data_IF_418336976419
#
_entry.id   IF_418336976419
#
_cell.length_a   1.000
_cell.length_b   1.000
_cell.length_c   1.000
_cell.angle_alpha   90.00
_cell.angle_beta   90.00
_cell.angle_gamma   90.00
#
_symmetry.space_group_name_H-M   'P 1'
#
loop_
_entity.id
_entity.type
_entity.pdbx_description
1 polymer ?
#
# COMPACT_ATOMS: atom_id res chain seq x y z
N UNK A 1 2.68 4.47 27.23
CA UNK A 1 1.40 5.17 26.53
C UNK A 1 0.93 5.08 25.00
N UNK A 2 1.56 5.39 24.36
CA UNK A 2 1.77 5.09 22.94
C UNK A 2 2.06 4.15 22.30
N UNK A 3 2.63 2.82 23.11
CA UNK A 3 3.05 1.35 22.17
C UNK A 3 1.75 0.82 22.65
N UNK A 4 0.98 0.89 23.34
CA UNK A 4 -0.44 0.34 23.24
C UNK A 4 -1.49 0.73 22.47
N UNK A 5 -1.36 1.64 21.92
CA UNK A 5 -2.50 2.24 20.98
C UNK A 5 -2.02 1.65 20.10
N UNK A 6 -0.70 1.50 19.48
CA UNK A 6 -0.17 1.07 18.05
C UNK A 6 -0.74 -0.17 17.76
N UNK A 7 -0.34 -1.16 18.72
CA UNK A 7 -0.29 -2.55 19.09
C UNK A 7 -2.13 -2.77 19.01
N UNK A 8 -2.83 -2.25 19.57
CA UNK A 8 -4.48 -1.96 19.52
C UNK A 8 -5.04 -2.21 18.29
N UNK A 9 -4.18 -0.80 17.53
CA UNK A 9 -4.76 -0.41 16.21
C UNK A 9 -4.46 -1.52 15.46
N UNK A 10 -3.20 -2.24 15.23
CA UNK A 10 -2.45 -3.10 14.20
C UNK A 10 -3.37 -4.65 14.42
N UNK A 11 -4.01 -4.69 15.53
CA UNK A 11 -5.08 -5.99 16.24
C UNK A 11 -6.21 -5.44 15.03
N UNK A 12 -6.93 -4.43 15.53
CA UNK A 12 -7.93 -4.14 14.94
C UNK A 12 -8.15 -4.11 13.36
N UNK A 13 -6.82 -3.51 12.50
CA UNK A 13 -6.48 -3.74 11.24
C UNK A 13 -6.92 -5.17 10.70
N UNK A 14 -5.70 -6.12 11.56
CA UNK A 14 -6.01 -7.25 11.37
C UNK A 14 -6.85 -8.13 11.39
N UNK A 15 -8.13 -7.78 12.58
CA UNK A 15 -8.85 -8.59 12.66
C UNK A 15 -10.19 -8.18 11.66
N UNK A 16 -10.14 -7.19 11.24
CA UNK A 16 -10.73 -6.32 10.03
C UNK A 16 -10.96 -7.19 8.95
N UNK A 17 -9.01 -6.68 8.49
CA UNK A 17 -8.77 -7.58 7.12
C UNK A 17 -8.91 -9.02 7.01
N UNK A 18 -8.92 -9.82 8.21
CA UNK A 18 -9.29 -11.47 8.37
C UNK A 18 -10.78 -11.45 7.91
N UNK A 19 -11.81 -10.57 8.59
CA UNK A 19 -13.23 -10.75 8.30
C UNK A 19 -13.55 -10.50 7.10
N UNK A 20 -12.67 -9.70 6.63
CA UNK A 20 -13.21 -9.78 4.84
C UNK A 20 -13.01 -10.22 3.93
N UNK A 21 -11.45 -10.85 4.50
CA UNK A 21 -11.08 -12.08 3.34
C UNK A 21 -12.11 -13.08 3.63
N UNK A 22 -12.64 -13.44 5.28
CA UNK A 22 -13.14 -14.55 5.84
C UNK A 22 -14.83 -14.46 4.67
N UNK A 23 -15.18 -13.13 4.37
CA UNK A 23 -16.47 -13.26 3.84
C UNK A 23 -16.64 -12.84 2.57
N UNK A 24 -15.75 -13.08 2.00
CA UNK A 24 -15.26 -12.90 0.64
C UNK A 24 -14.92 -14.53 -0.39
N UNK A 25 -14.62 -15.11 0.95
CA UNK A 25 -14.46 -16.38 0.60
C UNK A 25 -15.10 -17.42 0.90
N UNK A 26 -15.41 -17.36 1.88
CA UNK A 26 -16.84 -18.21 2.09
C UNK A 26 -18.18 -17.91 2.57
N UNK A 27 -18.85 -16.86 3.43
CA UNK A 27 -19.85 -16.14 3.36
C UNK A 27 -20.58 -16.10 2.51
N UNK A 28 -19.95 -14.73 1.50
CA UNK A 28 -20.56 -13.87 0.23
C UNK A 28 -19.87 -14.48 -0.90
N UNK A 29 -19.32 -15.96 -1.12
CA UNK A 29 -18.63 -16.65 -1.97
C UNK A 29 -19.17 -16.29 -3.48
N UNK A 30 -21.05 -16.49 -3.37
CA UNK A 30 -20.97 -16.66 -4.50
C UNK A 30 -21.76 -14.96 -5.31
N UNK A 31 -21.17 -13.78 -4.81
CA UNK A 31 -22.05 -13.06 -5.16
C UNK A 31 -20.44 -11.80 -5.74
N UNK A 32 -18.99 -12.72 -5.51
CA UNK A 32 -17.70 -12.39 -6.10
C UNK A 32 -17.74 -13.22 -7.73
N UNK A 33 -17.73 -11.90 -8.20
CA UNK A 33 -17.57 -12.36 -9.96
C UNK A 33 -15.62 -12.12 -10.07
N UNK A 34 -15.12 -13.81 -10.35
CA UNK A 34 -14.15 -13.94 -10.24
C UNK A 34 -13.55 -13.61 -12.18
N UNK A 35 -14.60 -13.70 -12.54
CA UNK A 35 -14.43 -13.16 -14.30
C UNK A 35 -13.37 -11.93 -14.46
N UNK A 36 -13.74 -10.87 -13.40
CA UNK A 36 -13.41 -9.68 -13.44
C UNK A 36 -12.00 -9.33 -12.44
N UNK A 37 -11.71 -10.32 -11.55
CA UNK A 37 -10.69 -10.65 -10.97
C UNK A 37 -9.41 -11.43 -11.21
N UNK A 38 -8.58 -11.00 -12.95
CA UNK A 38 -8.01 -11.93 -13.15
C UNK A 38 -6.50 -11.93 -13.49
N UNK A 39 -6.12 -10.59 -12.64
CA UNK A 39 -4.92 -10.17 -12.38
C UNK A 39 -3.72 -11.35 -11.58
N UNK A 40 -2.35 -11.56 -12.33
CA UNK A 40 -1.53 -12.49 -11.67
C UNK A 40 -0.94 -11.84 -10.63
N UNK A 41 -1.67 -12.25 -9.46
CA UNK A 41 -0.94 -11.55 -8.27
C UNK A 41 0.90 -11.82 -8.07
N UNK A 42 1.31 -13.05 -8.61
CA UNK A 42 2.94 -13.08 -9.11
C UNK A 42 3.76 -12.07 -9.55
N UNK A 43 2.77 -11.37 -10.35
CA UNK A 43 3.31 -10.23 -10.93
C UNK A 43 3.51 -8.98 -9.71
N UNK A 44 3.21 -8.85 -8.73
CA UNK A 44 3.08 -7.87 -8.00
C UNK A 44 4.29 -8.71 -6.52
N UNK A 45 3.51 -9.49 -5.93
CA UNK A 45 4.33 -9.89 -5.34
C UNK A 45 5.93 -10.54 -5.70
N UNK A 46 6.24 -11.07 -6.46
CA UNK A 46 7.59 -11.25 -7.05
C UNK A 46 8.48 -10.19 -6.97
N UNK A 47 8.16 -9.36 -7.80
CA UNK A 47 9.18 -8.20 -8.24
C UNK A 47 9.05 -7.63 -6.53
N UNK A 48 8.16 -6.86 -5.03
CA UNK A 48 8.34 -6.56 -4.27
C UNK A 48 9.09 -7.33 -3.23
N UNK A 49 9.10 -8.96 -3.31
CA UNK A 49 10.19 -9.44 -2.93
C UNK A 49 11.36 -9.40 -3.31
N UNK A 50 12.11 -9.64 -4.59
CA UNK A 50 13.05 -9.06 -4.86
C UNK A 50 13.59 -7.81 -4.53
N UNK A 51 13.09 -6.50 -4.58
CA UNK A 51 13.39 -5.37 -4.22
C UNK A 51 13.43 -5.24 -2.85
N UNK A 52 12.75 -5.75 -1.94
CA UNK A 52 12.48 -6.34 -0.63
C UNK A 52 14.12 -6.67 0.21
N UNK A 53 15.12 -7.62 -0.62
CA UNK A 53 16.26 -7.87 -0.77
C UNK A 53 17.10 -7.37 -1.01
N UNK A 54 17.15 -6.74 -2.01
CA UNK A 54 18.07 -6.10 -2.70
C UNK A 54 18.36 -4.35 -1.52
N UNK A 55 16.95 -3.77 -1.50
CA UNK A 55 16.93 -2.43 -0.72
C UNK A 55 16.16 -2.88 0.55
N UNK A 56 16.35 -2.73 1.64
CA UNK A 56 15.76 -2.74 2.62
C UNK A 56 16.50 -1.56 4.03
N UNK A 57 15.93 -1.36 4.57
CA UNK A 57 16.35 -0.55 5.81
C UNK A 57 17.21 -1.18 6.66
N UNK A 58 18.61 -0.11 6.70
CA UNK A 58 19.39 -0.78 7.71
C UNK A 58 19.36 -0.27 9.47
N UNK A 59 18.40 -1.43 9.79
CA UNK A 59 17.99 -1.27 11.32
C UNK A 59 19.06 -2.59 12.21
N UNK A 60 18.87 -1.86 13.95
CA UNK A 60 19.47 -3.32 14.56
C UNK A 60 18.57 -4.44 14.54
N UNK A 61 17.46 -4.47 13.74
CA UNK A 61 16.80 -5.59 13.95
C UNK A 61 17.34 -7.04 12.82
N UNK A 62 17.13 -8.10 13.12
CA UNK A 62 17.64 -9.19 12.51
C UNK A 62 17.37 -8.93 10.88
N UNK A 63 18.05 -9.75 9.60
CA UNK A 63 18.09 -9.45 8.15
C UNK A 63 16.99 -9.55 8.04
N UNK A 64 15.98 -11.04 8.34
CA UNK A 64 15.28 -11.23 8.10
C UNK A 64 13.96 -10.55 8.19
N UNK A 65 13.97 -9.63 9.44
CA UNK A 65 12.98 -8.71 10.03
C UNK A 65 12.92 -7.36 8.97
N UNK A 66 14.05 -6.61 8.25
CA UNK A 66 14.13 -5.64 7.61
C UNK A 66 14.15 -6.27 6.40
N UNK A 67 13.92 -7.36 5.98
CA UNK A 67 13.20 -7.54 4.88
C UNK A 67 11.81 -7.79 4.89
N UNK A 68 11.60 -8.39 5.40
CA UNK A 68 10.15 -8.35 5.39
C UNK A 68 9.18 -7.09 5.61
N UNK A 69 9.98 -6.01 6.49
CA UNK A 69 9.24 -4.81 6.91
C UNK A 69 9.95 -3.77 5.48
N UNK A 70 10.83 -4.12 4.48
CA UNK A 70 10.78 -3.50 3.28
C UNK A 70 9.69 -4.35 2.51
N UNK A 71 9.47 -5.73 1.98
CA UNK A 71 8.40 -6.40 1.43
C UNK A 71 7.25 -6.01 1.83
N UNK A 72 7.02 -5.83 3.30
CA UNK A 72 5.75 -5.22 3.57
C UNK A 72 5.01 -3.67 2.86
N UNK A 73 6.26 -2.94 2.57
CA UNK A 73 5.92 -0.77 2.10
C UNK A 73 5.90 -1.57 0.26
N UNK A 74 6.83 -2.39 -0.08
CA UNK A 74 6.96 -2.44 -1.05
C UNK A 74 5.35 -3.42 -1.79
N UNK A 75 4.83 -4.18 -1.33
CA UNK A 75 3.81 -5.10 -1.49
C UNK A 75 2.88 -3.99 -1.22
N UNK A 76 2.25 -3.14 -0.27
CA UNK A 76 1.47 -2.49 0.56
C UNK A 76 1.15 -1.33 -1.04
N UNK A 77 2.02 -0.48 -1.45
CA UNK A 77 2.34 0.61 -2.52
C UNK A 77 1.37 -0.24 -3.68
N UNK A 78 1.75 -1.19 -3.95
CA UNK A 78 0.37 -1.75 -5.19
C UNK A 78 -0.53 -2.72 -5.32
N UNK A 79 -0.67 -3.14 -3.96
CA UNK A 79 -1.51 -4.03 -3.31
C UNK A 79 -3.34 -3.49 -3.66
N UNK A 80 -3.15 -1.90 -3.80
CA UNK A 80 -4.47 -1.70 -4.88
C UNK A 80 -5.17 -1.99 -5.99
N UNK A 81 -3.56 -2.48 -6.86
CA UNK A 81 -3.72 -2.60 -8.36
C UNK A 81 -4.64 -3.62 -8.69
N UNK A 82 -4.78 -5.08 -8.04
CA UNK A 82 -6.01 -5.76 -8.31
C UNK A 82 -7.38 -5.13 -8.49
N UNK A 83 -7.90 -4.73 -7.23
CA UNK A 83 -9.18 -4.01 -6.94
C UNK A 83 -9.25 -2.56 -8.36
N UNK A 84 -8.36 -1.75 -8.18
CA UNK A 84 -8.68 -0.97 -9.38
C UNK A 84 -9.24 -1.57 -11.00
N UNK A 85 -8.22 -2.91 -11.34
CA UNK A 85 -8.59 -3.41 -12.66
C UNK A 85 -9.64 -4.11 -12.70
N UNK A 86 -10.27 -4.84 -11.47
CA UNK A 86 -11.60 -5.41 -11.33
C UNK A 86 -12.34 -4.58 -11.63
N UNK A 87 -12.24 -2.76 -11.05
CA UNK A 87 -13.22 -2.35 -11.00
C UNK A 87 -13.49 -1.61 -12.76
N UNK A 88 -12.24 -1.80 -13.62
CA UNK A 88 -12.31 -1.19 -14.51
C UNK A 88 -12.76 -2.43 -15.56
N UNK A 89 -12.45 -3.56 -15.14
CA UNK A 89 -13.24 -4.64 -15.88
C UNK A 89 -14.64 -5.08 -15.89
N UNK A 90 -14.69 -4.45 -14.67
CA UNK A 90 -16.43 -4.68 -14.24
C UNK A 90 -17.15 -3.59 -15.02
N UNK A 91 -16.92 -2.37 -15.28
CA UNK A 91 -16.92 -1.26 -15.85
C UNK A 91 -18.22 -0.25 -15.40
N UNK A 92 -18.78 -1.09 -14.27
CA UNK A 92 -19.69 -0.95 -12.99
C UNK A 92 -19.14 -0.41 -11.75
N UNK A 93 -18.84 0.43 -11.47
CA UNK A 93 -18.57 0.99 -9.63
C UNK A 93 -19.55 1.22 -8.64
N UNK A 94 -19.42 0.56 -7.64
CA UNK A 94 -20.58 0.47 -6.58
C UNK A 94 -20.19 2.11 -6.03
N UNK A 95 -21.35 2.81 -5.68
CA UNK A 95 -21.12 4.16 -5.42
C UNK A 95 -20.23 3.91 -4.15
N UNK A 96 -20.52 3.04 -3.01
CA UNK A 96 -20.25 2.81 -1.61
C UNK A 96 -18.81 2.41 -1.50
N UNK A 97 -18.43 1.76 -3.12
CA UNK A 97 -16.99 0.90 -3.07
C UNK A 97 -16.03 2.48 -3.70
N UNK A 98 -16.35 2.91 -4.39
CA UNK A 98 -16.02 4.30 -5.41
C UNK A 98 -15.68 5.81 -3.49
N UNK A 99 -16.61 5.76 -2.50
CA UNK A 99 -16.16 6.58 -1.48
C UNK A 99 -15.16 5.42 -1.45
N UNK A 100 -14.97 4.45 -0.68
CA UNK A 100 -13.83 3.99 0.41
C UNK A 100 -12.58 3.60 -0.53
N UNK A 101 -12.20 3.94 -1.79
CA UNK A 101 -11.37 3.88 -2.86
C UNK A 101 -10.68 5.35 -2.58
N UNK A 102 -11.66 6.59 -2.90
CA UNK A 102 -12.03 8.43 -2.86
C UNK A 102 -11.18 8.13 -1.33
N UNK A 103 -11.48 7.95 -0.21
CA UNK A 103 -11.17 7.59 1.01
C UNK A 103 -9.69 7.26 1.63
N UNK A 104 -9.44 6.47 1.22
CA UNK A 104 -8.09 5.81 0.76
C UNK A 104 -7.15 6.36 -0.38
N UNK A 105 -7.41 7.02 -1.41
CA UNK A 105 -6.81 7.96 -1.97
C UNK A 105 -6.23 9.17 -0.87
N UNK A 106 -7.33 9.59 -0.09
CA UNK A 106 -7.01 11.00 0.59
C UNK A 106 -6.37 10.74 1.74
N UNK A 107 -6.33 9.74 2.34
CA UNK A 107 -5.58 9.49 3.67
C UNK A 107 -3.91 8.75 2.76
N UNK A 108 -3.97 8.60 1.35
CA UNK A 108 -1.73 8.65 1.15
C UNK A 108 -1.32 9.55 0.90
N UNK A 109 -2.29 10.77 0.43
CA UNK A 109 -2.06 11.70 -0.46
C UNK A 109 -1.72 12.99 1.32
N UNK A 110 -1.93 12.58 2.45
CA UNK A 110 -2.16 12.65 3.45
C UNK A 110 -0.53 12.60 3.90
N UNK A 111 -0.57 11.32 3.75
CA UNK A 111 0.57 10.10 4.09
C UNK A 111 1.94 10.94 3.44
N UNK A 112 1.85 10.82 1.90
CA UNK A 112 2.85 11.95 1.23
C UNK A 112 3.23 13.12 1.29
N UNK A 113 2.27 13.84 1.98
CA UNK A 113 2.57 15.12 2.50
C UNK A 113 3.48 15.04 3.67
N UNK A 114 2.68 14.63 4.45
CA UNK A 114 3.40 13.97 5.66
C UNK A 114 5.55 13.90 5.76
N UNK A 115 5.30 13.18 4.61
CA UNK A 115 6.69 12.46 4.50
C UNK A 115 7.77 13.91 3.94
N UNK A 116 6.71 14.75 2.94
CA UNK A 116 7.49 16.11 2.24
C UNK A 116 8.08 16.90 3.52
N UNK A 117 7.56 17.52 4.14
CA UNK A 117 6.96 18.23 4.92
C UNK A 117 7.82 17.76 6.40
N UNK A 118 8.06 16.31 6.45
CA UNK A 118 9.41 15.78 7.38
C UNK A 118 10.57 16.09 6.85
N UNK A 119 10.88 15.43 5.32
CA UNK A 119 11.90 15.80 4.74
C UNK A 119 12.39 17.02 4.16
N UNK A 120 11.76 17.98 4.98
CA UNK A 120 11.85 19.51 4.42
C UNK A 120 12.64 20.09 5.55
N UNK A 121 11.95 19.85 6.53
CA UNK A 121 12.02 19.86 8.11
C UNK A 121 13.34 19.62 8.54
N UNK A 122 13.91 18.63 8.20
CA UNK A 122 14.85 17.93 8.30
C UNK A 122 16.11 17.69 7.25
N UNK A 123 15.92 19.16 6.37
CA UNK A 123 17.04 19.60 5.93
C UNK A 123 17.63 18.72 5.25
N UNK A 124 16.68 17.65 4.54
CA UNK A 124 17.26 16.90 3.39
C UNK A 124 18.43 15.76 3.71
N UNK A 125 18.71 16.37 5.29
CA UNK A 125 19.69 15.26 5.34
C UNK A 125 19.54 13.57 5.28
N UNK A 126 18.27 13.09 5.29
CA UNK A 126 17.98 11.74 4.87
C UNK A 126 17.37 11.13 3.41
N UNK A 127 17.95 12.50 2.80
CA UNK A 127 18.05 12.76 1.15
C UNK A 127 19.26 12.26 0.73
N UNK A 128 19.91 12.99 1.09
CA UNK A 128 21.10 13.40 0.63
C UNK A 128 22.68 12.61 0.93
N UNK A 129 22.81 11.87 2.19
CA UNK A 129 23.81 11.03 2.89
C UNK A 129 24.01 9.50 1.88
N UNK A 130 24.81 9.54 0.74
CA UNK A 130 24.84 8.21 0.29
C UNK A 130 25.96 7.29 0.98
N UNK A 131 24.83 6.24 1.22
CA UNK A 131 25.77 5.52 1.64
C UNK A 131 24.60 3.54 2.17
N UNK A 132 25.46 2.86 2.29
CA UNK A 132 24.64 1.74 2.51
C UNK A 132 23.60 1.15 3.40
N UNK A 133 22.49 2.07 3.41
CA UNK A 133 21.20 2.31 4.06
C UNK A 133 20.51 3.03 4.00
N UNK A 134 20.83 4.20 2.88
CA UNK A 134 19.64 5.22 2.54
C UNK A 134 19.02 4.86 1.23
N UNK A 135 19.22 4.35 0.48
CA UNK A 135 18.36 3.74 -0.80
C UNK A 135 17.08 3.51 -0.26
N UNK A 136 17.20 2.41 0.98
CA UNK A 136 15.89 2.98 1.47
C UNK A 136 15.25 3.77 1.73
N UNK A 137 15.38 5.05 2.02
CA UNK A 137 14.19 6.23 2.20
C UNK A 137 13.99 6.49 0.87
N UNK A 138 14.54 6.65 0.13
CA UNK A 138 14.07 7.51 -1.32
C UNK A 138 13.31 6.15 -1.93
N UNK A 139 13.79 4.80 -1.52
CA UNK A 139 12.71 3.61 -2.01
C UNK A 139 11.39 3.69 -1.45
N UNK A 140 11.07 4.20 -0.21
CA UNK A 140 10.41 4.27 0.79
C UNK A 140 9.27 5.45 0.39
N UNK A 141 10.09 6.69 -0.11
CA UNK A 141 9.29 7.76 -0.75
C UNK A 141 8.89 7.83 -1.77
N UNK A 142 9.73 6.57 -2.59
CA UNK A 142 8.69 6.34 -3.93
C UNK A 142 7.76 5.42 -4.03
N UNK A 143 7.86 4.77 -2.96
CA UNK A 143 6.53 3.96 -3.20
C UNK A 143 5.12 4.47 -2.20
N UNK A 144 5.17 5.96 -2.04
CA UNK A 144 4.28 6.53 -1.59
C UNK A 144 3.99 7.63 -2.95
N UNK A 145 4.93 7.23 -3.59
CA UNK A 145 4.39 8.68 -4.31
C UNK A 145 3.98 7.95 -5.63
N UNK A 146 4.61 6.37 -5.87
CA UNK A 146 3.62 5.49 -6.80
C UNK A 146 1.84 5.41 -6.47
N UNK A 147 1.66 4.96 -4.85
CA UNK A 147 0.68 4.53 -4.62
C UNK A 147 -0.36 5.60 -4.31
N UNK A 148 0.73 7.10 -4.37
CA UNK A 148 -0.08 8.19 -4.69
C UNK A 148 -1.35 8.36 -5.54
N UNK A 149 -0.01 7.89 -6.72
CA UNK A 149 -0.56 8.84 -8.26
C UNK A 149 -1.22 7.27 -8.75
N UNK A 150 -1.34 6.07 -8.37
CA UNK A 150 -2.21 4.68 -9.05
C UNK A 150 -3.13 5.61 -8.57
N UNK A 151 -3.72 6.18 -7.05
CA UNK A 151 -4.75 6.24 -6.57
C UNK A 151 -5.28 7.78 -6.94
N UNK A 152 -4.71 8.74 -7.64
CA UNK A 152 -5.04 9.77 -8.17
C UNK A 152 -5.28 9.59 -9.31
N UNK A 153 -4.57 8.95 -10.15
CA UNK A 153 -5.40 8.21 -11.58
C UNK A 153 -6.59 7.66 -11.40
N UNK A 154 -7.03 6.42 -10.65
CA UNK A 154 -7.92 6.34 -10.37
C UNK A 154 -9.28 7.34 -9.88
N UNK A 155 -9.21 7.98 -9.25
CA UNK A 155 -9.80 9.48 -8.12
C UNK A 155 -10.27 9.94 -9.73
N UNK A 156 -9.14 10.51 -10.98
CA UNK A 156 -9.43 11.23 -11.78
C UNK A 156 -10.21 10.17 -12.98
N UNK A 157 -10.20 9.09 -12.87
CA UNK A 157 -11.47 8.39 -13.72
C UNK A 157 -12.69 8.64 -13.34
N UNK A 158 -12.29 8.06 -12.03
CA UNK A 158 -14.12 7.79 -11.30
C UNK A 158 -14.82 9.26 -11.33
N UNK A 159 -14.00 10.12 -11.22
CA UNK A 159 -14.90 11.87 -11.29
C UNK A 159 -15.21 11.73 -12.58
N UNK A 160 -15.04 11.60 -13.53
CA UNK A 160 -14.69 11.88 -14.58
C UNK A 160 -15.87 10.73 -15.74
N UNK A 161 -16.63 10.13 -15.02
CA UNK A 161 -17.80 9.44 -15.46
C UNK A 161 -19.22 9.59 -14.79
#
# INVERSE_FOLDING_TARGET
MEANIHTVLDLIYLLSTLLVIWLIRFKLKSSYMKEFDNMWLSFLVVPSAILAIFIHPFTRHVWIARVLWAFTVYVEAISILPQLRYMQNAKMVETFTGYYVFALGVSRFVSLAYWIIHTYETGGKYLFLFGYGYLWMLAALLTEVIQSFILADFCYYYMKR
#
